data_IF_176164657894
#
_entry.id   IF_176164657894
#
_cell.length_a   1.000
_cell.length_b   1.000
_cell.length_c   1.000
_cell.angle_alpha   90.00
_cell.angle_beta   90.00
_cell.angle_gamma   90.00
#
_symmetry.space_group_name_H-M   'P 1'
#
loop_
_entity.id
_entity.type
_entity.pdbx_description
1 polymer ?
#
# COMPACT_ATOMS: atom_id res chain seq x y z
N UNK A 1 7.15 -20.36 -2.16
CA UNK A 1 6.52 -19.07 -2.48
C UNK A 1 7.26 -18.05 -2.16
N UNK A 2 7.66 -17.34 -3.23
CA UNK A 2 7.83 -15.73 -2.79
C UNK A 2 7.24 -15.03 -3.23
N UNK A 3 6.65 -13.90 -2.70
CA UNK A 3 6.23 -12.63 -2.62
C UNK A 3 5.70 -11.90 -3.89
N UNK A 4 5.33 -12.12 -4.86
CA UNK A 4 5.03 -11.82 -6.50
C UNK A 4 4.98 -10.37 -6.14
N UNK A 5 4.39 -9.68 -5.16
CA UNK A 5 3.74 -8.45 -5.04
C UNK A 5 4.74 -7.34 -4.21
N UNK A 6 5.52 -6.52 -5.04
CA UNK A 6 6.38 -5.47 -4.16
C UNK A 6 5.65 -4.33 -3.94
N UNK A 7 5.81 -4.14 -2.67
CA UNK A 7 4.81 -2.93 -2.51
C UNK A 7 4.82 -1.45 -3.05
N UNK A 8 6.17 -1.15 -3.28
CA UNK A 8 6.62 -0.10 -3.97
C UNK A 8 5.72 -0.10 -5.38
N UNK A 9 5.65 -1.32 -5.90
CA UNK A 9 5.55 -1.48 -7.64
C UNK A 9 3.51 -0.94 -7.08
N UNK A 10 3.04 -1.72 -6.36
CA UNK A 10 1.99 -1.45 -6.26
C UNK A 10 0.82 0.03 -5.71
N UNK A 11 2.19 0.91 -4.83
CA UNK A 11 2.07 2.09 -4.36
C UNK A 11 1.63 3.26 -5.80
N UNK A 12 2.95 2.60 -6.42
CA UNK A 12 3.20 3.79 -8.05
C UNK A 12 2.02 3.64 -8.98
N UNK A 13 1.86 2.37 -9.21
CA UNK A 13 0.50 1.72 -9.88
C UNK A 13 -0.36 2.47 -9.39
N UNK A 14 -0.34 2.45 -8.01
CA UNK A 14 -2.24 3.52 -7.52
C UNK A 14 -2.08 4.54 -7.52
N UNK A 15 -1.14 5.35 -6.77
CA UNK A 15 -0.99 6.93 -7.30
C UNK A 15 -1.04 7.43 -8.45
N UNK A 16 -0.43 6.69 -9.55
CA UNK A 16 -0.27 7.11 -10.69
C UNK A 16 -1.62 6.68 -11.35
N UNK A 17 -2.23 5.90 -12.00
CA UNK A 17 -3.34 5.49 -12.29
C UNK A 17 -4.43 6.50 -11.41
N UNK A 18 -4.63 6.24 -10.59
CA UNK A 18 -5.52 7.30 -9.25
C UNK A 18 -5.70 8.79 -9.80
N UNK A 19 -4.41 9.38 -10.19
CA UNK A 19 -4.21 10.80 -10.27
C UNK A 19 -4.39 10.99 -11.69
N UNK A 20 -4.01 9.77 -12.78
CA UNK A 20 -4.49 10.15 -14.36
C UNK A 20 -5.77 10.50 -14.74
N UNK A 21 -6.60 9.23 -13.54
CA UNK A 21 -7.75 8.94 -13.92
C UNK A 21 -8.84 10.37 -13.57
N UNK A 22 -8.33 11.16 -11.83
CA UNK A 22 -8.88 11.85 -11.51
C UNK A 22 -8.53 13.21 -12.48
N UNK A 23 -7.34 13.19 -12.96
CA UNK A 23 -7.59 14.66 -13.75
C UNK A 23 -7.65 14.62 -15.37
N UNK A 24 -8.40 12.99 -15.68
CA UNK A 24 -9.41 13.30 -17.03
C UNK A 24 -10.52 13.37 -16.74
N UNK A 25 -11.17 13.04 -15.56
CA UNK A 25 -12.74 13.29 -15.11
C UNK A 25 -12.96 14.65 -14.64
N UNK A 26 -11.65 15.05 -14.04
CA UNK A 26 -11.80 16.43 -13.15
C UNK A 26 -10.76 17.60 -13.34
N UNK A 27 -10.54 17.87 -14.94
CA UNK A 27 -9.81 19.00 -14.98
C UNK A 27 -9.29 20.02 -14.29
N UNK A 28 -10.33 20.79 -13.56
CA UNK A 28 -10.20 21.65 -12.48
C UNK A 28 -9.56 21.71 -11.40
N UNK A 29 -9.04 20.18 -10.85
CA UNK A 29 -8.74 19.55 -9.99
C UNK A 29 -6.72 20.10 -10.20
N UNK A 30 -6.28 20.24 -11.94
CA UNK A 30 -4.99 20.76 -12.28
C UNK A 30 -4.74 22.16 -11.52
N UNK A 31 -5.61 22.98 -11.72
CA UNK A 31 -5.60 24.86 -11.53
C UNK A 31 -5.52 24.10 -9.82
N UNK A 32 -5.94 23.72 -9.40
CA UNK A 32 -6.15 24.06 -7.67
C UNK A 32 -5.35 23.32 -7.30
N UNK A 33 -4.57 22.47 -7.58
CA UNK A 33 -3.68 21.28 -6.77
C UNK A 33 -2.24 21.63 -7.83
N UNK A 34 -1.23 22.15 -6.87
CA UNK A 34 0.16 21.77 -6.91
C UNK A 34 0.57 21.35 -8.39
N UNK A 35 0.05 22.81 -9.51
CA UNK A 35 -0.12 22.05 -11.27
C UNK A 35 0.19 20.96 -11.62
N UNK A 36 -0.45 19.64 -11.14
CA UNK A 36 -0.57 18.32 -11.51
C UNK A 36 0.18 17.33 -10.39
N UNK A 37 0.58 17.49 -9.33
CA UNK A 37 0.35 16.55 -7.86
C UNK A 37 -0.29 16.59 -7.37
N UNK A 38 -1.08 15.03 -7.51
CA UNK A 38 -2.22 15.07 -6.75
C UNK A 38 -1.67 14.69 -5.26
N UNK A 39 -0.97 13.66 -5.37
CA UNK A 39 -0.77 13.14 -4.36
C UNK A 39 0.80 13.21 -3.77
N UNK A 40 1.07 13.55 -2.10
CA UNK A 40 1.91 13.96 -1.35
C UNK A 40 2.96 12.36 -1.96
N UNK A 41 4.06 12.61 -2.64
CA UNK A 41 5.19 11.62 -3.17
C UNK A 41 5.43 10.57 -2.24
N UNK A 42 5.45 11.12 -0.79
CA UNK A 42 5.41 9.93 0.66
C UNK A 42 4.70 8.90 0.49
N UNK A 43 4.83 7.70 1.12
CA UNK A 43 3.58 6.79 1.92
C UNK A 43 4.20 6.10 3.02
N UNK A 44 3.05 5.82 3.07
CA UNK A 44 3.18 4.66 4.65
C UNK A 44 2.45 3.72 4.65
N UNK A 45 3.29 2.81 5.16
CA UNK A 45 3.06 1.21 4.93
C UNK A 45 2.76 0.28 6.47
N UNK A 46 1.74 -0.32 6.92
CA UNK A 46 2.48 -1.44 8.10
C UNK A 46 1.74 -2.32 7.90
N UNK A 47 2.48 -3.57 8.14
CA UNK A 47 1.99 -4.83 8.05
C UNK A 47 0.54 -5.74 8.80
N UNK A 48 -1.00 -5.88 8.97
CA UNK A 48 -1.66 -6.20 9.48
C UNK A 48 -1.92 -7.36 10.01
N UNK A 49 -2.09 -8.06 11.09
CA UNK A 49 -1.99 -9.34 11.09
C UNK A 49 -3.11 -9.26 12.15
N UNK A 50 -4.08 -10.25 11.69
CA UNK A 50 -5.38 -11.01 12.86
C UNK A 50 -4.94 -11.29 14.11
N UNK A 51 -3.66 -12.02 13.75
CA UNK A 51 -2.60 -13.00 15.19
C UNK A 51 -2.30 -11.82 15.74
N UNK A 52 -2.16 -12.16 17.18
CA UNK A 52 -0.93 -10.90 17.68
C UNK A 52 0.49 -11.91 17.94
N UNK A 53 1.24 -10.91 18.24
CA UNK A 53 3.05 -11.91 17.79
C UNK A 53 2.56 -12.71 18.97
N UNK A 54 2.25 -12.68 20.17
CA UNK A 54 2.21 -13.51 20.75
C UNK A 54 1.47 -15.10 20.44
N UNK A 55 0.38 -15.19 19.88
CA UNK A 55 -0.26 -16.50 19.12
C UNK A 55 0.32 -17.05 18.32
N UNK A 56 1.60 -16.52 17.47
CA UNK A 56 2.39 -16.49 16.33
C UNK A 56 3.18 -17.49 17.41
N UNK A 57 3.92 -16.70 18.19
CA UNK A 57 5.08 -17.34 19.02
C UNK A 57 4.80 -18.64 19.60
N UNK A 58 3.21 -18.97 20.57
CA UNK A 58 3.05 -19.80 20.74
C UNK A 58 2.60 -21.24 19.52
N UNK A 59 2.41 -20.69 18.28
CA UNK A 59 2.21 -21.48 17.43
C UNK A 59 3.18 -21.99 17.13
N UNK A 60 4.16 -20.94 16.56
CA UNK A 60 5.81 -21.96 16.06
C UNK A 60 6.51 -22.76 17.21
N UNK A 61 6.38 -22.67 18.97
CA UNK A 61 6.53 -23.47 19.19
C UNK A 61 5.97 -24.97 19.40
N UNK A 62 4.68 -24.98 19.67
CA UNK A 62 3.87 -26.00 19.72
C UNK A 62 4.10 -26.74 18.39
N UNK A 63 4.14 -26.26 16.95
CA UNK A 63 4.67 -26.95 16.07
C UNK A 63 5.80 -27.67 16.07
N UNK A 64 7.05 -28.13 16.72
CA UNK A 64 8.14 -28.50 17.05
C UNK A 64 8.10 -29.53 18.26
N UNK A 65 6.58 -30.00 18.88
CA UNK A 65 6.40 -30.82 19.12
C UNK A 65 5.60 -32.65 18.83
N UNK A 66 5.73 -32.23 17.68
CA UNK A 66 4.72 -32.85 16.47
C UNK A 66 5.46 -33.93 15.82
#
# INVERSE_FOLDING_TARGET
>A
CSPQHFIPNILKIFKGISARKLFLKHPEIKNKLWNGHLWNPSYFVATVSENTEEQIKRYIQTQKER
#
